data_IF_889866222420
#
_entry.id   IF_889866222420
#
_cell.length_a   1.000
_cell.length_b   1.000
_cell.length_c   1.000
_cell.angle_alpha   90.00
_cell.angle_beta   90.00
_cell.angle_gamma   90.00
#
_symmetry.space_group_name_H-M   'P 1'
#
loop_
_entity.id
_entity.type
_entity.pdbx_description
1 polymer ?
#
# COMPACT_ATOMS: atom_id res chain seq x y z
N UNK A 1 24.89 4.81 2.82
CA UNK A 1 24.83 5.91 1.46
C UNK A 1 23.39 5.60 0.73
N UNK A 2 23.94 3.78 0.46
CA UNK A 2 22.46 3.21 0.00
C UNK A 2 21.34 3.54 -0.09
N UNK A 3 20.97 3.42 1.47
CA UNK A 3 19.48 3.89 2.27
C UNK A 3 19.33 4.86 2.40
N UNK A 4 19.75 5.97 1.62
CA UNK A 4 19.28 7.32 1.69
C UNK A 4 19.26 7.28 -0.23
N UNK A 5 19.74 6.80 -0.98
CA UNK A 5 19.31 6.81 -1.88
C UNK A 5 18.35 5.78 -2.53
N UNK A 6 17.62 5.05 -1.98
CA UNK A 6 16.40 3.67 -1.35
C UNK A 6 15.20 5.05 -1.20
N UNK A 7 15.06 6.11 0.01
CA UNK A 7 14.10 6.47 0.24
C UNK A 7 13.91 7.70 -0.58
N UNK A 8 14.59 7.68 -1.26
CA UNK A 8 14.62 9.46 -1.93
C UNK A 8 13.73 8.12 -3.39
N UNK A 9 13.89 7.57 -3.58
CA UNK A 9 13.26 6.21 -4.82
C UNK A 9 11.51 6.53 -4.31
N UNK A 10 11.81 6.30 -2.84
CA UNK A 10 10.57 5.76 -2.00
C UNK A 10 9.23 7.14 -2.24
N UNK A 11 10.22 8.15 -2.20
CA UNK A 11 9.14 9.27 -2.20
C UNK A 11 9.13 10.11 -3.02
N UNK A 12 9.82 9.90 -4.82
CA UNK A 12 9.62 10.28 -5.71
C UNK A 12 8.45 9.47 -5.97
N UNK A 13 8.41 8.01 -6.29
CA UNK A 13 7.55 7.32 -6.07
C UNK A 13 5.94 7.46 -5.21
N UNK A 14 6.26 7.82 -4.43
CA UNK A 14 4.84 8.06 -3.19
C UNK A 14 3.99 9.72 -3.77
N UNK A 15 4.85 10.38 -4.32
CA UNK A 15 4.67 11.65 -5.31
C UNK A 15 3.99 11.62 -6.37
N UNK A 16 4.74 10.63 -7.28
CA UNK A 16 4.29 9.99 -8.22
C UNK A 16 2.97 9.56 -8.35
N UNK A 17 2.35 8.73 -7.42
CA UNK A 17 1.32 7.76 -6.58
C UNK A 17 0.12 8.87 -6.73
N UNK A 18 0.41 10.18 -6.51
CA UNK A 18 -0.69 11.49 -5.61
C UNK A 18 -1.53 10.83 -4.60
N UNK A 19 -1.15 9.87 -3.80
CA UNK A 19 -2.23 9.69 -2.89
C UNK A 19 -2.25 10.25 -1.73
N UNK A 20 -2.91 11.92 -1.73
CA UNK A 20 -2.80 12.81 -1.03
C UNK A 20 -4.37 13.02 0.08
N UNK A 21 -5.20 11.66 -0.18
CA UNK A 21 -6.08 11.34 0.96
C UNK A 21 -6.13 10.04 1.24
N UNK A 22 -6.80 9.64 2.04
CA UNK A 22 -7.22 8.03 2.35
C UNK A 22 -8.16 7.87 1.25
N UNK A 23 -9.61 8.59 1.16
CA UNK A 23 -10.18 8.38 0.12
C UNK A 23 -9.59 7.55 -1.49
N UNK A 24 -8.54 8.63 -2.13
CA UNK A 24 -7.71 8.14 -3.04
C UNK A 24 -6.78 6.98 -2.50
N UNK A 25 -6.17 6.86 -1.55
CA UNK A 25 -5.50 5.59 -1.56
C UNK A 25 -5.84 4.33 -1.19
N UNK A 26 -7.64 4.22 -0.89
CA UNK A 26 -8.28 3.23 -1.02
C UNK A 26 -8.67 2.97 -2.32
N UNK A 27 -9.07 4.05 -2.98
CA UNK A 27 -9.17 4.00 -4.89
C UNK A 27 -8.10 3.05 -5.66
N UNK A 28 -6.83 3.58 -5.35
CA UNK A 28 -5.35 3.06 -5.39
C UNK A 28 -5.51 1.54 -5.56
N UNK A 29 -5.95 1.37 -4.28
CA UNK A 29 -5.85 -0.46 -4.15
C UNK A 29 -7.06 -1.26 -4.37
N UNK A 30 -7.73 -0.48 -4.45
CA UNK A 30 -9.41 -1.37 -5.26
C UNK A 30 -8.84 -1.55 -7.01
N UNK A 31 -8.17 -0.22 -7.42
CA UNK A 31 -7.98 -0.39 -8.72
C UNK A 31 -7.21 -1.59 -9.16
N UNK A 32 -6.20 -1.83 -8.59
CA UNK A 32 -5.20 -3.04 -8.43
C UNK A 32 -5.61 -3.85 -8.15
N UNK A 33 -6.70 -4.41 -7.43
CA UNK A 33 -7.32 -5.92 -6.97
C UNK A 33 -6.71 -5.90 -5.62
N UNK A 34 -6.22 -5.46 -4.40
CA UNK A 34 -5.70 -5.55 -3.49
C UNK A 34 -6.89 -5.48 -2.40
N UNK A 35 -7.87 -4.85 -2.38
CA UNK A 35 -9.10 -4.74 -1.55
C UNK A 35 -10.29 -4.96 -2.39
N UNK A 36 -11.50 -5.01 -2.02
CA UNK A 36 -12.82 -5.08 -2.05
C UNK A 36 -13.33 -4.48 -1.79
N UNK A 37 -14.12 -3.53 -2.08
CA UNK A 37 -15.17 -2.84 -1.06
C UNK A 37 -16.60 -3.80 -1.19
N UNK A 38 -16.91 -3.78 0.14
CA UNK A 38 -18.13 -4.34 1.11
C UNK A 38 -19.20 -3.50 1.36
N UNK A 39 -20.01 -3.63 1.94
CA UNK A 39 -21.18 -3.01 2.32
C UNK A 39 -20.89 -1.72 3.52
N UNK A 40 -21.30 -0.59 3.31
CA UNK A 40 -21.25 0.27 4.93
C UNK A 40 -19.72 0.52 5.01
N UNK A 41 -18.98 1.16 3.78
CA UNK A 41 -17.32 1.47 3.78
C UNK A 41 -16.54 0.05 4.35
N UNK A 42 -16.55 -1.05 4.79
CA UNK A 42 -16.10 -2.30 5.34
C UNK A 42 -15.56 -2.68 3.39
N UNK A 43 -14.17 -3.20 3.50
CA UNK A 43 -13.41 -3.64 2.64
C UNK A 43 -12.67 -5.21 3.22
N UNK A 44 -12.42 -5.76 2.30
CA UNK A 44 -12.31 -6.91 2.02
C UNK A 44 -10.88 -7.20 1.32
N UNK A 45 -10.00 -7.74 2.06
CA UNK A 45 -8.31 -8.20 1.29
C UNK A 45 -8.12 -9.32 0.60
N UNK A 46 -7.71 -8.81 -0.77
CA UNK A 46 -7.91 -10.36 -1.58
C UNK A 46 -6.60 -10.94 -1.68
N UNK A 47 -6.06 -12.23 -2.26
CA UNK A 47 -5.37 -12.84 -1.83
C UNK A 47 -3.98 -12.29 -2.15
N UNK A 48 -3.92 -11.26 -2.64
CA UNK A 48 -2.56 -10.43 -3.28
C UNK A 48 -2.63 -9.15 -2.25
N UNK A 49 -3.32 -8.80 -1.94
CA UNK A 49 -3.53 -7.89 -0.56
C UNK A 49 -3.13 -8.39 0.86
N UNK A 50 -3.98 -9.68 0.99
CA UNK A 50 -3.07 -10.53 2.00
C UNK A 50 -1.92 -10.64 1.94
N UNK A 51 -1.30 -11.29 0.91
CA UNK A 51 -0.07 -11.76 0.85
C UNK A 51 0.86 -10.25 0.51
N UNK A 52 0.45 -9.01 0.40
CA UNK A 52 1.48 -8.34 -0.03
C UNK A 52 1.46 -7.64 1.99
N UNK A 53 0.60 -7.54 2.49
CA UNK A 53 0.61 -6.74 4.06
C UNK A 53 0.99 -8.32 4.44
N UNK A 54 1.28 -9.04 4.62
CA UNK A 54 2.01 -9.74 5.41
C UNK A 54 3.54 -9.93 5.11
N UNK A 55 3.56 -9.83 3.99
CA UNK A 55 5.20 -9.50 3.86
C UNK A 55 5.92 -8.28 4.43
N UNK A 56 4.61 -7.47 4.29
CA UNK A 56 5.09 -5.91 5.07
C UNK A 56 5.52 -6.31 6.64
N UNK A 57 4.37 -6.81 7.16
CA UNK A 57 4.43 -7.11 8.52
C UNK A 57 5.21 -8.51 9.09
N UNK A 58 5.96 -8.97 7.99
CA UNK A 58 6.85 -9.83 8.41
C UNK A 58 8.70 -8.57 8.12
N UNK A 59 8.32 -7.98 7.69
CA UNK A 59 9.60 -7.24 7.08
C UNK A 59 9.98 -6.66 8.64
N UNK A 60 8.63 -5.61 9.07
CA UNK A 60 8.75 -4.79 10.10
C UNK A 60 8.74 -5.41 11.28
N UNK A 61 8.89 -6.82 11.50
CA UNK A 61 8.41 -7.53 12.81
C UNK A 61 10.23 -8.00 12.75
N UNK A 62 11.14 -8.04 12.32
CA UNK A 62 12.43 -8.30 12.69
C UNK A 62 13.09 -6.75 12.23
N UNK A 63 12.52 -5.69 12.49
CA UNK A 63 13.62 -4.64 12.92
C UNK A 63 13.05 -4.30 14.21
#
# INVERSE_FOLDING_TARGET
MEEIADQAIYNDIRQAVGIESWDKAMTYLVDRNFLYLCGDKHYVLSSAGMYFLNKHVEKYSQE
#
